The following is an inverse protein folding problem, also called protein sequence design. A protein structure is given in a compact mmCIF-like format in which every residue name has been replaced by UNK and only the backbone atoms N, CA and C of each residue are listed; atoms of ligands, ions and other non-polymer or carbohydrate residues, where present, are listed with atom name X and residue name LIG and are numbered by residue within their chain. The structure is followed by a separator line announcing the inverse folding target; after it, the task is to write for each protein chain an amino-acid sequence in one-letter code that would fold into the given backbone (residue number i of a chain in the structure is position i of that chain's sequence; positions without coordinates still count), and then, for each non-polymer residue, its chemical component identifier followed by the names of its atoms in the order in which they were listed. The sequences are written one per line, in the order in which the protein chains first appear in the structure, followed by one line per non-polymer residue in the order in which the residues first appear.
data_IF_400826654969
#
_entry.id   IF_400826654969
#
_cell.length_a   1.000
_cell.length_b   1.000
_cell.length_c   1.000
_cell.angle_alpha   90.00
_cell.angle_beta   90.00
_cell.angle_gamma   90.00
#
_symmetry.space_group_name_H-M   'P 1'
#
loop_
_entity.id
_entity.type
_entity.pdbx_description
1 polymer ?
#
# COMPACT_ATOMS: atom_id res chain seq x y z
N UNK A 1 2.77 -2.01 16.33
CA UNK A 1 1.78 -1.37 17.26
C UNK A 1 2.07 -3.28 18.14
N UNK A 2 1.44 -3.11 19.58
CA UNK A 2 2.23 -4.14 20.34
C UNK A 2 0.87 -5.34 20.07
N UNK A 3 -0.32 -4.98 20.06
CA UNK A 3 -1.71 -5.64 19.80
C UNK A 3 -1.31 -6.49 18.69
N UNK A 4 -0.78 -5.79 17.15
CA UNK A 4 -0.34 -6.70 16.30
C UNK A 4 0.59 -7.64 16.38
N UNK A 5 1.43 -7.37 17.47
CA UNK A 5 2.90 -8.49 17.36
C UNK A 5 2.13 -9.60 18.07
N UNK A 6 1.03 -9.00 19.06
CA UNK A 6 0.22 -10.69 20.24
C UNK A 6 -0.91 -11.18 18.92
N UNK A 7 -0.77 -10.87 18.21
CA UNK A 7 -1.97 -11.75 17.24
C UNK A 7 -3.17 -10.76 17.42
N UNK A 8 -3.28 -9.79 18.20
CA UNK A 8 -4.57 -9.01 18.48
C UNK A 8 -5.15 -8.63 16.98
N UNK A 9 -5.30 -8.45 15.95
CA UNK A 9 -5.61 -7.88 14.66
C UNK A 9 -6.65 -7.39 14.89
N UNK A 10 -8.11 -7.47 15.41
CA UNK A 10 -9.01 -6.82 15.33
C UNK A 10 -8.47 -5.48 16.40
N UNK A 11 -7.89 -5.84 17.33
CA UNK A 11 -8.33 -4.75 18.31
C UNK A 11 -7.03 -3.67 17.49
N UNK A 12 -5.90 -4.28 16.65
CA UNK A 12 -4.79 -3.26 16.49
C UNK A 12 -5.84 -2.64 14.99
N UNK A 13 -6.55 -3.21 14.15
CA UNK A 13 -7.10 -2.70 13.28
C UNK A 13 -8.02 -1.26 13.50
N UNK A 14 -8.53 -1.60 15.46
CA UNK A 14 -9.53 -0.11 15.40
C UNK A 14 -8.50 0.65 16.02
N UNK A 15 -7.38 0.50 16.46
CA UNK A 15 -6.55 1.35 16.46
C UNK A 15 -5.83 2.20 15.32
N UNK A 16 -5.46 1.27 14.01
CA UNK A 16 -4.78 1.96 12.64
C UNK A 16 -6.58 2.77 12.15
N UNK A 17 -7.59 2.36 12.08
CA UNK A 17 -8.75 3.10 12.09
C UNK A 17 -9.04 4.20 12.49
N UNK A 18 -8.56 4.40 13.91
CA UNK A 18 -8.70 5.33 14.38
C UNK A 18 -7.73 7.01 14.44
N UNK A 19 -6.60 5.40 14.02
CA UNK A 19 -5.44 6.79 13.39
C UNK A 19 -6.06 7.84 11.82
N UNK A 20 -6.47 6.76 10.93
CA UNK A 20 -6.96 7.73 9.82
C UNK A 20 -8.12 8.14 10.20
N UNK A 21 -8.76 7.84 10.97
CA UNK A 21 -10.26 8.59 11.60
C UNK A 21 -9.89 10.08 11.46
N UNK A 22 -8.06 10.53 12.18
CA UNK A 22 -7.52 11.36 12.87
C UNK A 22 -7.42 12.84 11.89
N UNK A 23 -7.37 12.35 10.38
CA UNK A 23 -7.46 12.70 9.37
C UNK A 23 -5.21 13.28 9.45
N UNK A 24 -4.82 12.48 9.13
CA UNK A 24 -2.94 12.34 9.62
C UNK A 24 -2.59 12.82 8.41
N UNK A 25 -1.52 13.33 8.69
CA UNK A 25 -0.74 13.88 7.13
C UNK A 25 -0.30 12.51 6.05
N UNK A 26 -0.13 12.92 5.14
CA UNK A 26 -0.08 11.85 3.85
C UNK A 26 0.66 10.79 4.12
N UNK A 27 1.63 11.28 4.18
CA UNK A 27 2.76 9.74 4.53
C UNK A 27 2.41 9.07 5.98
N UNK A 28 1.76 9.48 7.03
CA UNK A 28 1.46 8.97 8.22
C UNK A 28 0.22 7.89 7.64
N UNK A 29 -1.27 8.50 6.78
CA UNK A 29 -2.11 8.26 6.19
C UNK A 29 -1.90 6.88 5.08
N UNK A 30 -0.92 6.98 5.16
CA UNK A 30 0.10 6.00 3.87
C UNK A 30 0.69 4.31 4.47
N UNK A 31 1.41 4.54 5.88
CA UNK A 31 1.84 3.67 6.70
C UNK A 31 0.82 3.27 7.26
N UNK A 32 -0.19 3.85 7.89
CA UNK A 32 -1.63 3.30 8.37
C UNK A 32 -2.43 2.78 7.55
N UNK A 33 -2.16 3.08 6.61
CA UNK A 33 -3.37 2.24 5.48
C UNK A 33 -2.67 0.77 5.06
N UNK A 34 -1.22 1.07 5.30
CA UNK A 34 -0.69 -0.28 4.73
C UNK A 34 -0.61 -1.21 5.74
N UNK A 35 -0.61 -0.91 7.31
CA UNK A 35 -0.66 -1.68 8.46
C UNK A 35 -2.51 -1.90 8.81
N UNK A 36 -3.72 -1.20 8.19
CA UNK A 36 -4.58 -1.85 8.46
C UNK A 36 -4.68 -3.14 7.08
N UNK A 37 -4.86 -2.90 6.06
CA UNK A 37 -4.09 -3.77 4.78
C UNK A 37 -3.65 -5.18 5.68
N UNK A 38 -2.74 -5.08 6.48
CA UNK A 38 -1.97 -6.47 6.81
C UNK A 38 -2.74 -6.64 8.13
N UNK A 39 -3.94 -5.88 8.71
CA UNK A 39 -4.39 -6.49 9.62
C UNK A 39 -5.55 -7.47 8.72
N UNK A 40 -6.02 -6.54 7.66
CA UNK A 40 -7.23 -7.81 6.99
C UNK A 40 -7.08 -8.71 6.04
N UNK A 41 -5.77 -8.95 5.33
CA UNK A 41 -5.05 -10.10 5.00
C UNK A 41 -5.17 -11.04 6.47
N UNK A 42 -4.20 -10.73 7.55
CA UNK A 42 -4.36 -11.71 8.67
C UNK A 42 -5.77 -11.90 9.19
N UNK A 43 -6.98 -11.49 8.72
CA UNK A 43 -8.37 -11.74 9.42
C UNK A 43 -9.31 -12.52 8.12
N UNK A 44 -8.43 -12.76 7.26
CA UNK A 44 -8.65 -13.00 5.68
C UNK A 44 -9.84 -12.53 4.95
N UNK A 45 -9.98 -10.99 5.27
CA UNK A 45 -11.06 -10.07 4.86
C UNK A 45 -10.30 -9.92 3.78
N UNK A 46 -10.34 -9.82 2.92
CA UNK A 46 -9.39 -9.81 1.25
C UNK A 46 -9.95 -8.72 0.41
N UNK A 47 -11.18 -8.44 0.44
CA UNK A 47 -12.14 -7.45 -0.27
C UNK A 47 -11.40 -5.75 0.21
N UNK A 48 -11.77 -6.13 1.88
CA UNK A 48 -11.42 -5.18 2.41
C UNK A 48 -9.60 -4.77 2.70
N UNK A 49 -8.96 -5.63 2.75
CA UNK A 49 -7.61 -5.82 2.23
C UNK A 49 -7.10 -5.15 1.76
N UNK A 50 -7.11 -5.24 0.26
CA UNK A 50 -7.23 -4.92 -1.24
C UNK A 50 -7.34 -3.73 -1.46
N UNK A 51 -8.40 -3.19 -0.70
CA UNK A 51 -8.96 -1.83 -0.70
C UNK A 51 -7.78 -1.06 0.32
N UNK A 52 -7.76 -1.46 1.34
CA UNK A 52 -6.87 -0.60 2.23
C UNK A 52 -5.44 -0.41 1.62
N UNK A 53 -4.91 -1.62 0.77
CA UNK A 53 -3.52 -1.76 0.50
C UNK A 53 -3.44 -0.11 -0.63
N UNK A 54 -4.56 -0.35 -1.96
CA UNK A 54 -4.62 0.66 -2.49
C UNK A 54 -4.81 1.93 -1.89
N UNK A 55 -5.28 1.96 -0.81
CA UNK A 55 -5.36 3.39 -0.09
C UNK A 55 -3.77 3.72 0.28
N UNK A 56 -3.31 2.69 0.78
CA UNK A 56 -1.72 3.16 1.35
C UNK A 56 -0.74 3.38 -0.10
N UNK A 57 -1.24 2.74 -1.18
CA UNK A 57 -0.38 2.86 -2.56
C UNK A 57 -0.96 4.31 -3.31
N UNK A 58 -2.14 5.00 -3.18
CA UNK A 58 -2.76 5.81 -3.59
C UNK A 58 -2.05 7.52 -2.52
N UNK A 59 -1.79 6.73 -1.25
CA UNK A 59 -1.15 7.45 -0.52
C UNK A 59 0.34 7.80 -0.28
N UNK A 60 0.77 7.46 -1.71
CA UNK A 60 2.26 7.25 -1.31
C UNK A 60 3.29 6.18 -0.82
N UNK A 61 2.63 5.07 -0.07
CA UNK A 61 3.32 4.13 0.26
C UNK A 61 4.49 3.51 -1.30
N UNK A 62 5.34 3.35 -0.69
CA UNK A 62 6.36 3.25 -1.99
C UNK A 62 7.14 2.01 -1.82
N UNK A 63 7.37 0.84 -0.63
CA UNK A 63 7.77 0.29 -0.44
C UNK A 63 7.47 -1.03 -1.21
N UNK A 64 7.52 -1.22 -2.34
CA UNK A 64 6.63 -1.68 -3.21
C UNK A 64 7.24 -3.77 -2.90
N UNK A 65 8.56 -3.38 -2.49
CA UNK A 65 9.51 -5.00 -1.74
C UNK A 65 8.52 -5.88 -0.73
N UNK A 66 8.69 -4.59 0.08
CA UNK A 66 7.89 -4.84 1.77
C UNK A 66 6.40 -5.54 1.02
N UNK A 67 5.82 -4.81 -0.08
CA UNK A 67 4.07 -5.25 -0.30
C UNK A 67 4.57 -6.68 -0.93
N UNK A 68 5.37 -7.03 -1.43
CA UNK A 68 5.41 -8.32 -2.40
C UNK A 68 5.89 -9.04 -1.66
N UNK A 69 6.59 -9.17 -0.17
CA UNK A 69 6.85 -10.21 0.84
C UNK A 69 6.87 -10.25 2.31
N UNK A 70 5.86 -9.48 2.51
CA UNK A 70 5.27 -8.97 3.91
C UNK A 70 4.40 -10.58 4.10
N UNK A 71 4.86 -11.21 5.19
CA UNK A 71 3.53 -12.48 5.76
C UNK A 71 2.77 -12.04 5.97
N UNK A 72 2.42 -10.76 6.49
CA UNK A 72 1.18 -10.61 7.14
C UNK A 72 0.55 -10.16 5.60
N UNK A 73 0.82 -10.30 4.70
CA UNK A 73 -0.06 -9.59 3.23
C UNK A 73 -0.52 -11.16 2.87
N UNK A 74 0.34 -12.20 3.00
CA UNK A 74 0.45 -13.30 2.48
C UNK A 74 -0.99 -13.73 2.02
N UNK A 75 -2.17 -13.54 3.09
CA UNK A 75 -3.22 -13.91 2.08
C UNK A 75 -3.95 -12.97 0.96
N UNK A 76 -3.48 -11.91 0.86
CA UNK A 76 -3.65 -10.74 -0.08
C UNK A 76 -2.96 -11.53 -1.24
N UNK A 77 -1.56 -12.26 -0.81
CA UNK A 77 -0.41 -11.84 -2.35
C UNK A 77 -1.14 -13.24 -3.25
N UNK A 78 -1.89 -14.23 -2.51
CA UNK A 78 -2.38 -15.54 -2.87
C UNK A 78 -3.63 -15.02 -3.87
N UNK A 79 -4.00 -13.78 -4.22
CA UNK A 79 -5.33 -13.38 -4.64
C UNK A 79 -5.15 -12.90 -6.06
N UNK A 80 -5.59 -12.77 -7.21
CA UNK A 80 -5.82 -12.46 -8.17
C UNK A 80 -5.85 -10.86 -8.35
N UNK A 81 -6.55 -10.26 -7.16
CA UNK A 81 -7.08 -8.51 -7.27
C UNK A 81 -5.68 -7.66 -6.40
N UNK A 82 -4.68 -8.83 -6.03
CA UNK A 82 -3.36 -8.42 -5.54
C UNK A 82 -2.30 -8.18 -6.59
N UNK A 83 -2.42 -9.19 -7.97
CA UNK A 83 -1.70 -9.03 -8.67
C UNK A 83 -2.17 -8.03 -9.77
N UNK A 84 -3.53 -7.80 -9.78
CA UNK A 84 -4.42 -6.81 -10.85
C UNK A 84 -3.41 -5.12 -10.03
N UNK A 85 -4.03 -5.13 -8.86
CA UNK A 85 -3.86 -4.02 -7.93
C UNK A 85 -2.31 -3.15 -8.38
N UNK A 86 -1.06 -4.38 -8.02
CA UNK A 86 0.26 -4.07 -7.98
C UNK A 86 0.47 -4.29 -9.36
N UNK A 87 0.45 -4.62 -10.29
CA UNK A 87 0.58 -4.29 -11.88
C UNK A 87 0.05 -2.84 -12.38
N UNK A 88 -1.22 -2.30 -12.08
CA UNK A 88 -1.22 -1.47 -12.18
C UNK A 88 -0.13 0.12 -11.91
N UNK A 89 -0.01 -0.06 -10.78
CA UNK A 89 1.39 0.28 -10.30
C UNK A 89 2.45 0.43 -10.41
N UNK A 90 2.72 -0.79 -10.74
CA UNK A 90 4.23 -1.49 -11.54
C UNK A 90 4.19 -0.47 -13.33
N UNK A 91 3.26 -0.75 -13.65
CA UNK A 91 2.93 -0.01 -15.21
C UNK A 91 2.88 1.48 -15.14
N UNK A 92 2.49 1.92 -14.29
CA UNK A 92 2.35 3.76 -14.07
C UNK A 92 3.88 4.00 -13.71
N UNK A 93 4.56 3.45 -12.31
CA UNK A 93 5.97 3.91 -12.11
C UNK A 93 7.34 3.64 -13.43
N UNK A 94 6.53 2.82 -14.48
CA UNK A 94 7.66 1.78 -15.45
C UNK A 94 7.32 3.23 -16.55
N UNK A 95 5.80 3.67 -17.00
CA UNK A 95 5.73 4.76 -17.76
C UNK A 95 6.35 6.14 -16.91
N UNK A 96 6.12 6.45 -16.07
CA UNK A 96 6.72 7.56 -15.42
C UNK A 96 8.17 8.19 -15.29
N UNK A 97 8.64 6.79 -14.97
CA UNK A 97 10.21 6.66 -15.27
C UNK A 97 11.16 6.59 -16.79
N UNK A 98 10.10 5.88 -17.86
CA UNK A 98 10.78 6.01 -18.90
C UNK A 98 10.51 7.36 -19.33
N UNK A 99 8.75 7.95 -19.19
CA UNK A 99 9.34 9.29 -19.61
C UNK A 99 10.00 10.29 -19.32
N UNK A 100 9.98 10.02 -18.00
CA UNK A 100 11.62 10.84 -16.83
C UNK A 100 12.70 11.01 -17.82
N UNK A 101 12.88 9.65 -18.17
CA UNK A 101 14.58 9.39 -18.61
C UNK A 101 14.45 10.02 -20.34
N UNK A 102 13.28 9.54 -20.80
CA UNK A 102 13.51 10.36 -22.16
C UNK A 102 13.16 11.72 -22.02
N UNK A 103 11.96 12.61 -21.14
CA UNK A 103 12.83 13.90 -21.00
C UNK A 103 13.67 14.72 -20.73
N UNK A 104 14.77 13.90 -20.03
CA UNK A 104 15.99 13.97 -19.81
C UNK A 104 17.12 13.94 -20.88
N UNK A 105 17.04 12.89 -21.80
CA UNK A 105 17.80 12.38 -22.53
C UNK A 105 17.32 13.49 -23.73
N UNK A 106 16.45 13.94 -24.06
CA UNK A 106 16.06 14.83 -25.48
C UNK A 106 16.11 15.94 -24.86
N UNK A 107 16.51 16.64 -23.55
CA UNK A 107 16.28 17.86 -22.90
C UNK A 107 15.30 18.77 -23.21
N UNK A 108 14.27 18.71 -23.10
CA UNK A 108 13.18 19.53 -23.22
C UNK A 108 12.69 20.43 -22.47
N UNK A 109 13.61 21.63 -22.19
CA UNK A 109 13.45 22.36 -21.01
C UNK A 109 12.85 23.30 -21.92
N UNK A 110 11.07 23.57 -21.88
CA UNK A 110 10.52 24.57 -22.02
C UNK A 110 10.94 25.75 -21.53
N UNK A 111 11.72 26.73 -21.74
CA UNK A 111 11.07 27.82 -21.53
C UNK A 111 9.84 29.03 -21.84
#
# INVERSE_FOLDING_TARGET
LRLYKDGKYEEALEKFESVLGSKPEINESSIASYNVACCYSKLDRIQAGISALEDALKAGYEDFKRIRTDPDLENLRKTEEFNVLLNKYDESFINENAINAIKSLFGFNKK
#
